data_IF_960379088057
#
_entry.id   IF_960379088057
#
_cell.length_a   1.000
_cell.length_b   1.000
_cell.length_c   1.000
_cell.angle_alpha   90.00
_cell.angle_beta   90.00
_cell.angle_gamma   90.00
#
_symmetry.space_group_name_H-M   'P 1'
#
loop_
_entity.id
_entity.type
_entity.pdbx_description
1 polymer ?
#
# COMPACT_ATOMS: atom_id res chain seq x y z
N UNK A 1 -7.00 -6.62 11.76
CA UNK A 1 -7.28 -6.33 10.65
C UNK A 1 -7.29 -4.84 9.91
N UNK A 2 -6.28 -4.47 9.17
CA UNK A 2 -6.44 -2.96 8.62
C UNK A 2 -7.54 -3.34 7.35
N UNK A 3 -7.72 -2.15 7.98
CA UNK A 3 -8.88 -1.55 6.93
C UNK A 3 -8.60 -1.33 5.64
N UNK A 4 -6.92 -0.64 5.50
CA UNK A 4 -6.27 -0.93 3.97
C UNK A 4 -4.92 -0.63 4.13
N UNK A 5 -4.25 -0.94 3.36
CA UNK A 5 -2.76 -0.84 3.33
C UNK A 5 -2.27 -0.06 2.28
N UNK A 6 -1.00 0.40 2.24
CA UNK A 6 -0.33 1.44 1.41
C UNK A 6 1.04 0.87 1.11
N UNK A 7 1.20 1.26 0.03
CA UNK A 7 2.72 0.65 -0.49
C UNK A 7 3.75 1.96 -1.66
N UNK A 8 4.50 1.88 -0.93
CA UNK A 8 4.96 3.16 -2.28
C UNK A 8 6.08 2.40 -3.48
N UNK A 9 5.30 3.20 -4.36
CA UNK A 9 5.51 2.45 -5.59
C UNK A 9 7.64 2.61 -5.67
N UNK A 10 7.97 3.63 -5.38
CA UNK A 10 9.07 3.87 -5.06
C UNK A 10 10.42 2.42 -4.49
N UNK A 11 9.38 1.98 -3.93
CA UNK A 11 10.17 0.57 -3.46
C UNK A 11 10.13 -0.43 -4.44
N UNK A 12 9.63 -0.50 -5.25
CA UNK A 12 9.24 -1.57 -6.35
C UNK A 12 10.46 -1.65 -7.39
N UNK A 13 11.48 -2.29 -7.28
CA UNK A 13 12.64 -1.62 -8.35
C UNK A 13 12.78 -2.67 -8.91
N UNK A 14 12.02 -4.03 -9.48
CA UNK A 14 12.19 -4.71 -11.22
C UNK A 14 10.77 -4.88 -10.99
N UNK A 15 10.48 -6.00 -11.99
CA UNK A 15 9.28 -6.39 -12.57
C UNK A 15 9.57 -8.00 -12.35
N UNK A 16 8.44 -8.72 -11.87
CA UNK A 16 8.97 -10.18 -12.36
C UNK A 16 8.16 -10.84 -13.69
N UNK A 17 9.20 -11.26 -14.35
CA UNK A 17 9.01 -12.26 -15.02
C UNK A 17 8.10 -13.50 -15.45
N UNK A 18 7.52 -13.63 -16.56
CA UNK A 18 6.50 -14.77 -16.29
C UNK A 18 7.69 -16.76 -16.12
N UNK A 19 6.99 -17.30 -14.95
CA UNK A 19 7.60 -18.17 -15.00
C UNK A 19 8.27 -18.68 -14.02
N UNK A 20 9.07 -19.47 -12.92
CA UNK A 20 9.16 -19.18 -11.78
C UNK A 20 10.13 -18.42 -11.30
N UNK A 21 9.40 -18.45 -9.80
CA UNK A 21 10.05 -16.93 -9.27
C UNK A 21 11.27 -17.45 -8.10
N UNK A 22 12.16 -17.26 -7.95
CA UNK A 22 13.47 -17.12 -6.75
C UNK A 22 13.23 -16.28 -6.31
N UNK A 23 14.15 -16.32 -5.01
CA UNK A 23 14.37 -15.81 -4.10
C UNK A 23 15.30 -14.39 -4.77
N UNK A 24 16.02 -14.68 -5.38
CA UNK A 24 16.73 -13.59 -6.20
C UNK A 24 16.20 -12.28 -6.64
N UNK A 25 14.70 -13.09 -7.59
CA UNK A 25 13.84 -12.19 -8.34
C UNK A 25 13.43 -11.22 -7.01
N UNK A 26 12.57 -11.82 -6.15
CA UNK A 26 12.04 -11.16 -4.82
C UNK A 26 12.93 -10.18 -4.70
N UNK A 27 14.28 -10.68 -4.41
CA UNK A 27 15.30 -9.54 -3.59
C UNK A 27 15.32 -8.39 -5.09
N UNK A 28 15.40 -8.42 -6.52
CA UNK A 28 15.57 -7.36 -7.16
C UNK A 28 14.16 -6.44 -7.03
N UNK A 29 12.91 -7.21 -6.88
CA UNK A 29 11.90 -6.27 -6.66
C UNK A 29 11.56 -5.20 -5.51
N UNK A 30 12.20 -5.81 -4.44
CA UNK A 30 11.60 -5.17 -3.29
C UNK A 30 13.09 -5.65 -2.33
N UNK A 31 14.24 -4.88 -2.65
CA UNK A 31 15.69 -4.62 -2.20
C UNK A 31 15.71 -4.33 -0.72
N UNK A 32 14.77 -3.82 -0.09
CA UNK A 32 14.97 -2.73 0.95
C UNK A 32 14.66 -3.15 2.36
N UNK A 33 15.08 -3.04 3.45
CA UNK A 33 15.00 -3.52 4.41
C UNK A 33 13.44 -3.50 5.30
N UNK A 34 12.45 -3.35 4.66
CA UNK A 34 11.40 -2.33 5.42
C UNK A 34 10.58 -3.50 5.81
N UNK A 35 9.66 -3.45 7.37
CA UNK A 35 9.12 -4.12 8.10
C UNK A 35 7.64 -3.34 8.22
N UNK A 36 6.73 -3.87 7.88
CA UNK A 36 5.25 -3.97 7.80
C UNK A 36 5.25 -3.11 9.93
N UNK A 37 4.45 -2.09 9.24
CA UNK A 37 3.59 -1.27 10.59
C UNK A 37 2.31 -1.53 10.58
N UNK A 38 1.51 -0.98 11.73
CA UNK A 38 0.06 -0.82 11.68
C UNK A 38 -0.22 0.43 12.60
N UNK A 39 -0.86 1.20 11.93
CA UNK A 39 -1.27 2.42 12.53
C UNK A 39 -2.25 2.75 12.75
N UNK A 40 -3.08 4.18 13.12
CA UNK A 40 -4.28 4.55 13.31
C UNK A 40 -4.32 6.01 12.70
N UNK A 41 -5.33 6.30 11.27
CA UNK A 41 -5.28 7.82 11.02
C UNK A 41 -6.83 8.31 11.83
N UNK A 42 -7.18 9.01 11.66
CA UNK A 42 -8.57 9.56 11.77
C UNK A 42 -8.99 9.88 10.10
N UNK A 43 -10.60 9.52 9.78
CA UNK A 43 -10.75 10.41 8.80
C UNK A 43 -10.55 11.17 7.80
N UNK A 44 -10.06 12.31 8.28
CA UNK A 44 -9.60 13.60 8.16
C UNK A 44 -8.00 13.21 7.40
N UNK A 45 -7.32 12.65 8.30
CA UNK A 45 -6.09 12.51 8.07
C UNK A 45 -5.58 11.24 6.77
N UNK A 46 -6.72 10.56 7.06
CA UNK A 46 -7.20 9.45 6.06
C UNK A 46 -6.94 10.21 4.37
N UNK A 47 -7.78 11.36 4.48
CA UNK A 47 -8.33 12.14 3.31
C UNK A 47 -7.38 12.77 2.85
N UNK A 48 -6.36 13.65 3.65
CA UNK A 48 -5.01 14.15 3.43
C UNK A 48 -4.17 13.51 3.03
N UNK A 49 -3.84 12.21 3.15
CA UNK A 49 -3.31 11.03 2.71
C UNK A 49 -3.68 10.58 0.97
N UNK A 50 -4.65 10.52 1.03
CA UNK A 50 -5.21 10.10 -0.21
C UNK A 50 -4.72 11.75 -1.34
N UNK A 51 -5.12 12.64 -0.60
CA UNK A 51 -4.93 13.90 -1.79
C UNK A 51 -3.55 14.13 -1.67
N UNK A 52 -2.52 13.53 -0.67
CA UNK A 52 -1.19 13.78 -1.13
C UNK A 52 -0.63 12.61 -2.20
N UNK A 53 -1.42 11.51 -2.01
CA UNK A 53 -1.21 10.36 -3.15
C UNK A 53 -1.34 10.60 -4.23
N UNK A 54 -2.36 11.52 -4.26
CA UNK A 54 -2.94 11.79 -5.67
C UNK A 54 -2.38 12.97 -6.07
N UNK A 55 -1.59 13.90 -5.62
CA UNK A 55 -1.03 14.56 -6.08
C UNK A 55 0.49 13.96 -6.73
N UNK A 56 0.41 12.72 -6.46
CA UNK A 56 1.75 12.11 -6.99
C UNK A 56 1.63 11.28 -8.17
N UNK A 57 0.12 10.97 -8.54
CA UNK A 57 -0.73 10.68 -9.59
C UNK A 57 -0.85 8.60 -8.93
N UNK A 58 -0.63 8.50 -7.66
CA UNK A 58 -0.91 7.55 -7.14
C UNK A 58 0.25 6.30 -6.41
N UNK A 59 -0.21 5.42 -5.94
CA UNK A 59 1.17 5.21 -4.82
C UNK A 59 0.95 3.26 -5.23
N UNK A 60 1.13 2.26 -4.21
CA UNK A 60 0.54 1.03 -4.17
C UNK A 60 -0.37 1.48 -3.12
N UNK A 61 -1.88 0.97 -3.68
CA UNK A 61 -3.21 1.01 -2.78
C UNK A 61 -3.25 -0.68 -2.61
N UNK A 62 -4.24 -0.91 -1.53
CA UNK A 62 -4.54 -2.26 -1.01
C UNK A 62 -5.83 -2.09 -2.23
N UNK A 63 -6.78 -3.50 -2.17
CA UNK A 63 -7.83 -4.22 -2.72
C UNK A 63 -8.79 -3.11 -2.67
N UNK A 64 -9.01 -3.10 -0.98
CA UNK A 64 -9.82 -2.06 -0.34
C UNK A 64 -10.36 -0.96 -0.60
N UNK A 65 -9.11 0.01 -1.34
CA UNK A 65 -9.32 0.96 -1.78
C UNK A 65 -9.96 1.51 -2.96
N UNK A 66 -10.40 2.42 -3.30
CA UNK A 66 -10.89 2.78 -4.43
C UNK A 66 -10.53 4.42 -4.49
N UNK A 67 -10.08 5.11 -5.52
CA UNK A 67 -9.22 6.26 -5.29
C UNK A 67 -9.51 7.30 -6.59
N UNK A 68 -10.35 8.44 -7.22
CA UNK A 68 -10.22 8.66 -8.29
C UNK A 68 -10.19 10.48 -7.88
N UNK A 69 -9.23 10.88 -9.16
CA UNK A 69 -8.21 11.85 -8.85
C UNK A 69 -8.53 12.69 -10.47
N UNK A 70 -7.97 13.83 -10.45
CA UNK A 70 -7.52 14.86 -11.58
C UNK A 70 -6.63 14.41 -12.04
N UNK A 71 -6.45 14.66 -13.12
CA UNK A 71 -5.17 14.80 -14.07
C UNK A 71 -3.69 15.89 -13.81
N UNK A 72 -4.53 16.83 -13.17
CA UNK A 72 -3.63 17.37 -11.86
C UNK A 72 -3.48 17.40 -10.74
N UNK A 73 -3.97 16.14 -10.44
CA UNK A 73 -3.56 15.63 -8.52
C UNK A 73 -4.17 15.76 -7.87
N UNK A 74 -5.69 16.40 -8.19
CA UNK A 74 -6.49 16.84 -7.09
C UNK A 74 -7.66 15.37 -6.88
N UNK A 75 -7.55 15.29 -5.66
CA UNK A 75 -8.37 13.54 -5.11
C UNK A 75 -10.08 14.59 -5.13
N UNK A 76 -10.86 13.75 -6.22
CA UNK A 76 -12.31 13.84 -6.10
C UNK A 76 -13.23 12.95 -4.94
N UNK A 77 -12.18 11.98 -5.14
CA UNK A 77 -13.35 10.69 -4.25
C UNK A 77 -12.32 9.62 -4.06
N UNK A 78 -12.94 9.24 -2.74
CA UNK A 78 -11.99 7.98 -2.44
C UNK A 78 -12.96 7.35 -1.46
N UNK A 79 -13.11 5.67 -1.58
CA UNK A 79 -13.95 4.96 -0.39
C UNK A 79 -12.73 3.58 -0.28
N UNK A 80 -13.16 3.39 1.26
CA UNK A 80 -12.65 2.31 2.00
C UNK A 80 -13.75 1.26 1.91
N UNK A 81 -13.33 -0.24 1.59
CA UNK A 81 -14.37 -1.19 1.29
C UNK A 81 -15.99 -0.48 0.98
N UNK A 82 -15.83 0.17 -0.38
CA UNK A 82 -17.31 0.47 -0.77
C UNK A 82 -17.80 1.73 -0.53
N UNK A 83 -17.67 2.10 0.73
CA UNK A 83 -17.80 3.20 1.31
C UNK A 83 -17.24 4.15 1.53
N UNK A 84 -17.30 5.24 1.08
CA UNK A 84 -16.70 7.38 1.13
C UNK A 84 -16.02 6.62 2.51
N UNK A 85 -14.63 7.78 2.67
CA UNK A 85 -13.99 8.20 3.98
C UNK A 85 -15.17 8.77 5.00
N UNK A 86 -15.05 8.36 5.96
CA UNK A 86 -15.86 9.14 6.91
C UNK A 86 -14.56 10.52 7.43
N UNK A 87 -14.69 11.28 7.99
CA UNK A 87 -13.69 12.31 8.07
C UNK A 87 -14.33 12.16 9.64
N UNK A 88 -14.86 11.68 10.50
CA UNK A 88 -15.21 11.58 11.79
C UNK A 88 -14.70 10.19 12.01
N UNK A 89 -14.60 9.09 11.83
CA UNK A 89 -14.09 7.91 11.98
C UNK A 89 -12.31 7.34 12.18
N UNK A 90 -12.25 6.38 12.26
CA UNK A 90 -10.54 5.81 12.64
C UNK A 90 -10.38 5.00 12.11
N UNK A 91 -9.19 5.26 11.53
CA UNK A 91 -9.00 3.66 10.08
C UNK A 91 -7.37 3.14 10.52
N UNK A 92 -7.76 2.22 10.60
CA UNK A 92 -6.52 1.29 10.84
C UNK A 92 -5.74 0.81 9.41
N UNK A 93 -4.53 1.44 9.38
CA UNK A 93 -4.15 1.46 8.55
C UNK A 93 -2.15 0.15 8.24
N UNK A 94 -2.09 -0.68 7.22
CA UNK A 94 -0.80 -1.36 7.29
C UNK A 94 0.00 -0.38 6.18
N UNK A 95 1.43 -0.28 6.53
CA UNK A 95 2.66 0.28 5.78
C UNK A 95 3.27 -0.08 5.91
N UNK A 96 4.49 0.72 5.43
CA UNK A 96 6.19 -0.10 5.66
C UNK A 96 6.51 1.15 6.72
N UNK A 97 7.23 0.39 7.73
CA UNK A 97 8.40 1.64 8.47
C UNK A 97 8.57 2.96 8.22
N UNK A 98 9.14 2.95 7.10
CA UNK A 98 9.46 4.08 6.11
C UNK A 98 8.52 4.80 5.58
N UNK A 99 7.29 4.46 5.36
CA UNK A 99 6.31 5.53 4.97
C UNK A 99 5.40 5.86 6.18
N UNK A 100 5.82 4.99 7.20
CA UNK A 100 4.74 5.49 8.50
C UNK A 100 5.65 6.99 9.23
N UNK A 101 7.24 7.42 8.70
CA UNK A 101 7.67 8.28 9.00
C UNK A 101 7.14 9.88 8.28
N UNK A 102 6.45 9.28 7.21
CA UNK A 102 5.76 10.69 6.50
C UNK A 102 6.77 10.74 5.16
N UNK A 103 7.78 9.85 4.78
CA UNK A 103 8.50 9.56 3.77
C UNK A 103 7.64 9.68 2.22
N UNK A 104 8.19 10.05 1.23
CA UNK A 104 7.37 10.12 -0.17
C UNK A 104 6.39 11.09 -0.58
N UNK A 105 6.69 11.74 0.34
CA UNK A 105 5.39 13.12 0.69
C UNK A 105 4.14 12.58 1.15
N UNK A 106 4.30 11.54 2.11
CA UNK A 106 2.88 11.07 2.92
C UNK A 106 3.39 11.40 3.99
N UNK A 107 2.87 13.11 3.91
CA UNK A 107 3.24 13.89 5.31
C UNK A 107 1.84 13.49 6.54
N UNK A 108 0.98 12.76 5.75
CA UNK A 108 -0.71 12.52 7.05
C UNK A 108 0.17 11.48 7.66
N UNK A 109 1.00 10.60 7.33
CA UNK A 109 1.34 9.46 8.31
C UNK A 109 1.99 9.82 9.47
N UNK A 110 2.76 11.12 9.81
CA UNK A 110 3.21 11.62 10.99
C UNK A 110 1.86 11.97 11.81
N UNK A 111 0.89 12.18 11.90
CA UNK A 111 -0.31 12.21 12.31
C UNK A 111 -0.68 11.34 12.96
N UNK A 112 -0.34 9.85 12.79
CA UNK A 112 -0.22 8.11 13.23
C UNK A 112 -0.55 8.13 15.05
N UNK A 113 -1.51 7.16 15.44
CA UNK A 113 -1.85 7.67 16.84
C UNK A 113 -1.45 5.39 16.50
N UNK A 114 -1.28 4.71 17.86
CA UNK A 114 -1.69 3.31 18.25
C UNK A 114 -0.41 2.54 17.01
N UNK A 115 0.41 3.18 17.30
CA UNK A 115 1.23 2.65 16.19
C UNK A 115 1.88 0.99 17.00
N UNK A 116 2.02 -0.26 15.84
CA UNK A 116 2.52 -1.16 16.61
C UNK A 116 3.85 -1.71 14.91
N UNK A 117 4.53 -1.54 15.48
CA UNK A 117 5.61 -2.21 14.92
C UNK A 117 6.60 -3.36 15.17
N UNK A 118 5.70 -4.78 14.39
CA UNK A 118 6.67 -6.06 14.72
C UNK A 118 8.18 -5.95 14.34
N UNK A 119 8.80 -6.52 15.41
CA UNK A 119 10.16 -6.42 14.54
C UNK A 119 10.98 -7.87 13.92
N UNK A 120 9.50 -8.89 14.27
CA UNK A 120 10.59 -10.32 13.75
C UNK A 120 10.32 -10.39 12.23
N UNK A 121 11.39 -10.95 11.75
CA UNK A 121 11.77 -11.17 10.34
C UNK A 121 10.29 -11.57 9.87
N UNK A 122 9.65 -12.23 9.91
CA UNK A 122 7.71 -12.36 9.28
C UNK A 122 7.18 -11.36 8.96
N UNK A 123 7.83 -9.68 9.66
CA UNK A 123 7.08 -9.30 8.74
C UNK A 123 7.74 -8.15 7.98
N UNK A 124 8.87 -8.75 7.58
CA UNK A 124 9.81 -8.07 6.72
C UNK A 124 9.08 -8.44 5.16
N UNK A 125 8.91 -7.20 4.43
CA UNK A 125 8.29 -7.62 3.50
C UNK A 125 8.52 -8.58 2.33
N UNK A 126 9.96 -8.46 2.29
CA UNK A 126 10.57 -9.46 1.09
C UNK A 126 9.73 -11.11 1.69
N UNK A 127 10.07 -11.34 3.12
CA UNK A 127 9.82 -12.82 3.35
C UNK A 127 8.07 -13.17 3.01
N UNK A 128 7.41 -11.95 3.19
CA UNK A 128 6.07 -11.81 2.93
C UNK A 128 5.62 -11.93 1.20
N UNK A 129 6.48 -11.49 0.74
CA UNK A 129 6.45 -11.88 -1.05
C UNK A 129 6.91 -13.33 -0.94
N UNK A 130 7.51 -13.88 -0.31
CA UNK A 130 8.40 -14.72 -0.74
C UNK A 130 7.62 -16.15 0.08
N UNK A 131 6.28 -16.12 1.08
CA UNK A 131 5.54 -16.49 1.46
C UNK A 131 4.57 -16.50 0.96
N UNK A 132 3.77 -15.94 -0.15
CA UNK A 132 2.61 -15.62 -0.62
C UNK A 132 3.16 -16.44 -1.82
N UNK A 133 4.33 -15.94 -2.87
CA UNK A 133 4.36 -17.37 -3.75
C UNK A 133 4.78 -18.77 -3.14
N UNK A 134 5.33 -18.57 -2.21
CA UNK A 134 5.04 -20.18 -1.33
C UNK A 134 4.05 -20.56 -1.25
N UNK A 135 2.95 -19.65 -0.66
CA UNK A 135 1.68 -20.46 -0.16
C UNK A 135 0.72 -21.26 -1.48
N UNK A 136 1.02 -19.70 -2.87
CA UNK A 136 0.63 -20.60 -4.22
C UNK A 136 0.85 -21.57 -4.96
N UNK A 137 2.35 -21.29 -4.62
CA UNK A 137 3.31 -23.22 -5.56
C UNK A 137 2.47 -23.96 -4.64
N UNK A 138 2.53 -24.46 -2.83
CA UNK A 138 2.36 -25.68 -2.04
C UNK A 138 0.92 -25.92 -2.86
N UNK A 139 -0.26 -25.04 -3.11
CA UNK A 139 -1.51 -25.27 -3.82
C UNK A 139 -1.84 -25.53 -5.05
N UNK A 140 -0.88 -25.78 -5.80
CA UNK A 140 -0.28 -25.85 -7.33
C UNK A 140 -0.93 -24.88 -8.08
N UNK A 141 -0.94 -23.49 -7.84
CA UNK A 141 -1.23 -21.97 -8.07
C UNK A 141 0.01 -21.55 -8.61
N UNK A 142 -0.82 -20.84 -10.00
CA UNK A 142 0.57 -20.08 -9.96
C UNK A 142 -0.14 -18.42 -10.17
N UNK A 143 1.04 -17.23 -9.71
CA UNK A 143 0.41 -16.05 -8.72
C UNK A 143 -0.32 -15.42 -10.28
N UNK A 144 -0.79 -14.72 -10.11
CA UNK A 144 -1.55 -13.80 -11.70
C UNK A 144 -2.25 -12.82 -10.93
N UNK A 145 -2.22 -11.62 -11.72
CA UNK A 145 -2.98 -10.52 -10.84
C UNK A 145 -3.19 -9.62 -12.37
N UNK A 146 -4.29 -9.01 -12.32
CA UNK A 146 -4.76 -7.59 -13.42
C UNK A 146 -4.80 -6.89 -12.53
N UNK A 147 -5.01 -5.93 -13.20
CA UNK A 147 -5.14 -4.04 -12.88
C UNK A 147 -6.45 -4.03 -12.32
N UNK A 148 -7.12 -3.57 -11.20
CA UNK A 148 -7.97 -3.39 -10.71
C UNK A 148 -8.85 -2.17 -11.00
N UNK A 149 -7.84 -0.97 -11.39
CA UNK A 149 -8.72 0.57 -11.40
C UNK A 149 -8.96 1.16 -9.98
N UNK A 150 -7.28 0.58 -9.37
CA UNK A 150 -8.13 0.86 -7.81
C UNK A 150 -7.44 2.22 -7.61
N UNK A 151 -6.83 3.18 -8.52
CA UNK A 151 -7.14 4.81 -8.67
C UNK A 151 -7.41 5.10 -9.98
N UNK A 152 -8.63 5.97 -10.42
CA UNK A 152 -8.86 6.14 -11.21
C UNK A 152 -8.55 8.04 -11.50
N UNK A 153 -7.97 8.18 -12.86
CA UNK A 153 -7.81 9.31 -13.60
C UNK A 153 -8.85 10.00 -14.05
N UNK A 154 -9.57 11.26 -14.02
CA UNK A 154 -10.36 11.87 -15.01
C UNK A 154 -9.87 12.96 -15.20
N UNK A 155 -10.96 13.83 -15.80
CA UNK A 155 -10.48 15.07 -16.70
C UNK A 155 -11.22 15.67 -16.03
N UNK A 156 -10.88 16.95 -15.29
CA UNK A 156 -11.64 18.11 -14.19
C UNK A 156 -13.00 17.80 -14.26
#
# INVERSE_FOLDING_TARGET
QPDFAIYNVGGIRAALSKGAVTRGNILDVAPFENKICFLTLSGNDVLELFAQIAMRHGEGLSHSLRLTATADGKLVSATVNGKPVDPNAKYRVATLDYLAQGNDHMEAFRKKTDVVSPTGEENNVRFLIEQYFKAANDKGEAVSRTVEGRMTIVEK
#
